data_IF_726559547145
#
_entry.id   IF_726559547145
#
_cell.length_a   1.000
_cell.length_b   1.000
_cell.length_c   1.000
_cell.angle_alpha   90.00
_cell.angle_beta   90.00
_cell.angle_gamma   90.00
#
_symmetry.space_group_name_H-M   'P 1'
#
loop_
_entity.id
_entity.type
_entity.pdbx_description
1 polymer ?
#
# COMPACT_ATOMS: atom_id res chain seq x y z
N UNK A 1 -31.48 35.72 12.39
CA UNK A 1 -31.55 35.08 11.71
C UNK A 1 -30.90 33.90 13.09
N UNK A 2 -31.09 32.68 13.10
CA UNK A 2 -30.42 32.15 14.13
C UNK A 2 -29.20 31.89 13.84
N UNK A 3 -28.53 31.48 14.64
CA UNK A 3 -27.14 31.74 14.62
C UNK A 3 -26.46 30.27 14.39
N UNK A 4 -27.44 28.60 14.06
CA UNK A 4 -27.26 27.62 14.21
C UNK A 4 -27.58 27.46 12.35
N UNK A 5 -28.18 28.59 11.78
CA UNK A 5 -28.07 28.89 10.25
C UNK A 5 -27.00 29.10 9.49
N UNK A 6 -26.69 30.63 10.53
CA UNK A 6 -25.18 31.00 10.25
C UNK A 6 -24.05 29.93 10.36
N UNK A 7 -23.92 29.08 11.23
CA UNK A 7 -22.91 27.84 11.62
C UNK A 7 -23.31 27.09 9.90
N UNK A 8 -24.00 27.00 9.85
CA UNK A 8 -24.51 26.01 8.48
C UNK A 8 -23.93 26.53 7.02
N UNK A 9 -24.27 27.76 7.19
CA UNK A 9 -23.82 28.13 6.09
C UNK A 9 -21.85 28.33 5.91
N UNK A 10 -21.81 28.30 6.62
CA UNK A 10 -20.14 28.94 7.24
C UNK A 10 -19.73 27.32 6.84
N UNK A 11 -20.52 26.27 7.28
CA UNK A 11 -19.56 24.77 7.07
C UNK A 11 -19.91 24.71 5.72
N UNK A 12 -20.62 24.83 4.59
CA UNK A 12 -21.27 24.86 3.57
C UNK A 12 -19.86 25.35 2.42
N UNK A 13 -19.40 26.82 3.12
CA UNK A 13 -18.83 27.77 2.47
C UNK A 13 -17.07 27.41 3.08
N UNK A 14 -16.99 26.88 4.05
CA UNK A 14 -15.07 26.49 3.67
C UNK A 14 -15.42 25.07 4.14
N UNK A 15 -16.26 24.07 3.60
CA UNK A 15 -15.84 22.74 3.92
C UNK A 15 -16.02 21.64 5.33
N UNK A 16 -15.81 22.87 6.16
CA UNK A 16 -15.64 21.79 7.74
C UNK A 16 -16.70 21.56 8.49
N UNK A 17 -16.74 20.66 8.73
CA UNK A 17 -18.08 20.35 9.75
C UNK A 17 -18.24 21.17 10.58
N UNK A 18 -19.44 21.63 11.01
CA UNK A 18 -20.31 22.67 11.62
C UNK A 18 -19.71 22.08 13.01
N UNK A 19 -19.39 21.36 13.53
CA UNK A 19 -18.49 21.12 15.02
C UNK A 19 -17.24 21.77 15.21
N UNK A 20 -16.79 22.60 13.56
CA UNK A 20 -15.38 23.03 14.20
C UNK A 20 -15.53 24.07 13.69
N UNK A 21 -16.74 25.05 13.85
CA UNK A 21 -16.87 26.36 13.56
C UNK A 21 -17.31 26.85 14.66
N UNK A 22 -16.77 27.66 14.79
CA UNK A 22 -16.73 28.77 16.21
C UNK A 22 -16.60 29.90 15.91
N UNK A 23 -17.82 30.35 17.37
CA UNK A 23 -18.09 32.06 17.06
C UNK A 23 -17.03 32.58 17.62
N UNK A 24 -16.74 34.09 17.60
CA UNK A 24 -16.30 35.29 18.62
C UNK A 24 -17.44 35.36 19.60
N UNK A 25 -17.11 35.30 20.58
CA UNK A 25 -18.14 35.55 21.63
C UNK A 25 -18.55 37.33 22.13
N UNK A 26 -17.47 38.04 21.45
CA UNK A 26 -17.42 39.45 21.45
C UNK A 26 -18.24 40.07 20.58
N UNK A 27 -18.37 39.22 19.27
CA UNK A 27 -18.72 39.57 17.65
C UNK A 27 -20.62 38.79 17.46
N UNK A 28 -20.81 38.16 18.72
CA UNK A 28 -21.85 37.45 18.21
C UNK A 28 -23.48 37.30 17.60
N UNK A 29 -23.73 39.39 18.14
CA UNK A 29 -24.46 40.30 17.56
C UNK A 29 -24.55 40.41 15.79
N UNK A 30 -23.22 40.75 15.91
CA UNK A 30 -22.75 41.19 14.26
C UNK A 30 -23.12 39.83 13.35
N UNK A 31 -22.52 38.41 13.70
CA UNK A 31 -22.80 37.22 13.41
C UNK A 31 -24.35 36.75 13.06
N UNK A 32 -24.98 37.32 14.37
CA UNK A 32 -26.43 37.16 14.03
C UNK A 32 -27.41 37.95 13.01
N UNK A 33 -26.61 39.24 12.63
CA UNK A 33 -26.95 40.17 11.66
C UNK A 33 -27.07 39.51 10.48
N UNK A 34 -26.16 38.28 10.15
CA UNK A 34 -25.70 37.95 8.62
C UNK A 34 -26.70 37.00 7.99
N UNK A 35 -27.44 37.27 6.76
CA UNK A 35 -28.37 36.98 6.08
C UNK A 35 -27.68 35.77 5.08
N UNK A 36 -26.63 36.72 3.80
CA UNK A 36 -26.71 36.18 2.86
C UNK A 36 -24.93 35.60 2.97
N UNK A 37 -24.75 34.43 2.36
CA UNK A 37 -23.41 33.94 2.24
C UNK A 37 -22.02 34.98 2.19
N UNK A 38 -22.26 35.61 1.03
CA UNK A 38 -21.36 36.96 1.11
C UNK A 38 -21.23 37.00 2.35
N UNK A 39 -21.64 37.94 3.48
CA UNK A 39 -21.69 38.52 4.66
C UNK A 39 -20.37 37.34 5.39
N UNK A 40 -20.99 36.22 5.87
CA UNK A 40 -20.31 34.62 6.12
C UNK A 40 -19.07 34.73 5.82
N UNK A 41 -19.19 35.16 4.54
CA UNK A 41 -17.43 35.23 3.60
C UNK A 41 -16.77 36.40 4.69
N UNK A 42 -17.38 37.57 4.74
CA UNK A 42 -16.66 38.32 5.29
C UNK A 42 -16.17 38.18 6.33
N UNK A 43 -17.49 37.82 6.90
CA UNK A 43 -17.01 37.41 8.59
C UNK A 43 -16.05 36.34 8.94
N UNK A 44 -15.84 35.59 8.50
CA UNK A 44 -14.62 34.13 8.40
C UNK A 44 -13.71 35.15 7.98
N UNK A 45 -13.34 35.62 6.93
CA UNK A 45 -12.34 36.73 6.55
C UNK A 45 -11.93 37.60 8.03
N UNK A 46 -12.91 38.38 8.29
CA UNK A 46 -12.68 39.13 9.64
C UNK A 46 -12.22 38.84 10.93
N UNK A 47 -12.13 36.97 10.71
CA UNK A 47 -12.10 36.23 11.84
C UNK A 47 -12.90 35.84 12.85
N UNK A 48 -13.92 36.28 12.88
CA UNK A 48 -15.25 36.42 13.31
C UNK A 48 -15.81 35.11 13.84
N UNK A 49 -15.76 34.34 12.68
CA UNK A 49 -16.25 33.13 12.30
C UNK A 49 -14.74 32.46 12.09
N UNK A 50 -14.69 31.10 12.92
CA UNK A 50 -13.15 30.36 13.31
C UNK A 50 -13.10 29.16 12.73
N UNK A 51 -12.66 28.92 12.10
CA UNK A 51 -12.72 27.19 11.40
C UNK A 51 -11.77 26.34 12.62
N UNK A 52 -11.77 25.84 13.19
CA UNK A 52 -11.12 24.95 13.90
C UNK A 52 -10.53 24.00 13.39
N UNK A 53 -8.22 23.57 13.65
CA UNK A 53 -8.30 22.52 12.79
C UNK A 53 -8.66 21.37 12.76
N UNK A 54 -8.28 20.47 12.51
CA UNK A 54 -9.12 19.09 12.18
C UNK A 54 -7.88 18.68 13.30
N UNK A 55 -8.44 18.12 14.13
CA UNK A 55 -7.64 16.94 15.07
C UNK A 55 -7.03 15.93 14.36
N UNK A 56 -5.62 15.62 14.55
CA UNK A 56 -5.45 14.87 13.73
C UNK A 56 -5.06 13.68 15.38
N UNK A 57 -5.19 12.49 13.74
CA UNK A 57 -4.33 11.15 14.93
C UNK A 57 -3.37 10.97 14.52
N UNK A 58 -2.01 10.93 15.47
CA UNK A 58 -0.85 10.55 15.71
C UNK A 58 -0.36 9.13 15.18
N UNK A 59 0.44 8.87 14.38
CA UNK A 59 0.73 8.03 13.73
C UNK A 59 2.32 7.27 14.47
N UNK A 60 3.12 8.04 14.95
CA UNK A 60 4.35 7.56 15.44
C UNK A 60 3.79 6.37 16.14
N UNK A 61 3.13 6.07 17.31
CA UNK A 61 3.70 4.98 17.66
C UNK A 61 3.54 3.78 16.92
N UNK A 62 2.15 3.46 15.75
CA UNK A 62 1.97 3.13 14.84
C UNK A 62 3.45 2.54 13.53
N UNK A 63 3.79 3.60 13.39
CA UNK A 63 5.41 3.35 12.66
C UNK A 63 6.53 2.41 13.42
N UNK A 64 6.28 2.41 14.61
CA UNK A 64 7.28 2.56 15.62
C UNK A 64 6.95 0.83 15.74
N UNK A 65 5.51 0.32 16.10
CA UNK A 65 5.24 -1.02 16.21
C UNK A 65 5.34 -1.65 14.59
N UNK A 66 5.30 -0.75 13.55
CA UNK A 66 5.34 -1.51 12.46
C UNK A 66 6.97 -1.91 11.75
N UNK A 67 8.16 -0.98 12.10
CA UNK A 67 8.69 -1.39 12.12
C UNK A 67 9.92 -2.35 13.34
N UNK A 68 9.50 -2.44 14.15
CA UNK A 68 9.58 -3.99 15.34
C UNK A 68 8.98 -4.59 14.52
N UNK A 69 7.68 -4.82 14.01
CA UNK A 69 6.75 -6.08 13.19
C UNK A 69 8.05 -6.25 11.79
N UNK A 70 8.34 -5.50 11.20
CA UNK A 70 9.50 -5.61 10.33
C UNK A 70 10.36 -6.09 10.49
N UNK A 71 11.59 -5.74 11.57
CA UNK A 71 12.54 -6.58 12.42
C UNK A 71 12.36 -8.07 12.64
N UNK A 72 11.01 -8.41 12.44
CA UNK A 72 10.85 -9.64 13.16
C UNK A 72 9.90 -10.10 14.43
N UNK A 73 10.48 -8.57 15.04
CA UNK A 73 9.77 -8.59 16.50
C UNK A 73 8.63 -8.96 16.46
N UNK A 74 7.72 -8.90 17.55
CA UNK A 74 6.24 -8.88 17.81
C UNK A 74 5.21 -10.12 17.04
N UNK A 75 6.25 -11.40 16.56
CA UNK A 75 5.65 -12.19 15.78
C UNK A 75 5.45 -13.43 16.85
N UNK A 76 5.81 -13.75 18.27
CA UNK A 76 6.00 -14.74 19.19
C UNK A 76 4.41 -15.38 19.00
N UNK A 77 4.88 -16.87 19.63
CA UNK A 77 3.46 -17.78 19.33
C UNK A 77 2.17 -17.27 20.03
N UNK A 78 2.57 -16.64 21.09
CA UNK A 78 1.50 -16.38 22.59
C UNK A 78 0.82 -15.05 21.13
N UNK A 79 1.08 -14.23 20.74
CA UNK A 79 0.51 -13.24 19.54
C UNK A 79 -0.29 -13.38 18.72
N UNK A 80 -0.35 -14.63 18.28
CA UNK A 80 -1.28 -15.30 16.58
C UNK A 80 -2.23 -15.17 16.89
N UNK A 81 -3.34 -15.00 16.39
CA UNK A 81 -4.45 -15.17 16.53
C UNK A 81 -4.98 -15.64 15.03
N UNK A 82 -6.07 -17.04 15.06
CA UNK A 82 -6.20 -17.57 13.77
C UNK A 82 -5.40 -18.44 13.24
N UNK A 83 -5.48 -19.02 12.39
CA UNK A 83 -4.69 -20.19 11.68
C UNK A 83 -3.87 -19.93 10.98
N UNK A 84 -2.92 -20.98 10.55
CA UNK A 84 -1.89 -20.08 9.36
C UNK A 84 -1.93 -19.56 8.34
N UNK A 85 -3.04 -20.54 7.58
CA UNK A 85 -3.77 -20.65 5.91
C UNK A 85 -4.35 -19.04 6.48
N UNK A 86 -5.19 -18.69 7.00
CA UNK A 86 -5.53 -17.20 7.51
C UNK A 86 -4.96 -15.80 7.15
N UNK A 87 -3.65 -16.10 7.88
CA UNK A 87 -2.45 -15.05 8.50
C UNK A 87 -1.66 -15.21 7.39
N UNK A 88 -1.04 -16.50 6.84
CA UNK A 88 -0.20 -16.41 5.59
C UNK A 88 -1.13 -16.39 3.77
N UNK A 89 -2.20 -16.72 3.84
CA UNK A 89 -2.90 -16.39 2.83
C UNK A 89 -2.67 -18.34 1.72
N UNK A 90 -3.09 -19.17 2.65
CA UNK A 90 -2.46 -20.58 1.59
C UNK A 90 -2.43 -20.77 0.56
N UNK A 91 -3.40 -20.20 0.07
CA UNK A 91 -3.54 -20.24 -1.75
C UNK A 91 -2.91 -19.20 -2.72
N UNK A 92 -2.51 -18.22 -1.87
CA UNK A 92 -1.79 -17.15 -2.04
C UNK A 92 -0.57 -17.35 -1.78
N UNK A 93 0.23 -18.54 -1.69
CA UNK A 93 1.43 -18.50 -0.64
C UNK A 93 1.38 -19.26 -2.10
N UNK A 94 0.84 -20.96 -2.55
CA UNK A 94 1.45 -21.26 -3.93
C UNK A 94 1.29 -20.38 -4.67
N UNK A 95 0.30 -19.70 -4.99
CA UNK A 95 0.27 -18.75 -6.17
C UNK A 95 1.19 -17.75 -6.55
N UNK A 96 1.73 -17.94 -5.37
CA UNK A 96 3.12 -16.81 -5.43
C UNK A 96 4.30 -17.68 -5.80
N UNK A 97 4.41 -18.96 -5.13
CA UNK A 97 5.61 -19.85 -5.60
C UNK A 97 5.39 -19.73 -7.40
N UNK A 98 4.10 -20.41 -7.45
CA UNK A 98 4.63 -21.24 -9.08
C UNK A 98 4.68 -19.79 -9.74
N UNK A 99 4.11 -18.49 -9.60
CA UNK A 99 4.18 -17.17 -10.40
C UNK A 99 5.87 -17.15 -10.19
N UNK A 100 6.47 -16.79 -9.29
CA UNK A 100 7.63 -16.30 -9.38
C UNK A 100 8.50 -17.26 -9.79
N UNK A 101 8.68 -19.01 -9.96
CA UNK A 101 9.82 -20.16 -10.83
C UNK A 101 8.96 -19.55 -12.36
N UNK A 102 7.69 -19.36 -12.44
CA UNK A 102 7.43 -19.37 -13.93
C UNK A 102 7.93 -18.03 -14.71
N UNK A 103 8.02 -16.90 -14.14
CA UNK A 103 8.70 -15.61 -14.54
C UNK A 103 10.21 -15.90 -14.43
N UNK A 104 11.37 -16.76 -13.32
CA UNK A 104 12.56 -16.51 -13.51
C UNK A 104 12.52 -17.99 -15.28
N UNK A 105 12.40 -19.05 -15.47
CA UNK A 105 11.82 -19.36 -16.56
C UNK A 105 11.58 -18.40 -17.82
N UNK A 106 10.33 -17.89 -17.88
CA UNK A 106 10.32 -16.98 -19.03
C UNK A 106 10.94 -16.24 -19.18
N UNK A 107 11.65 -15.63 -18.25
CA UNK A 107 13.05 -14.04 -18.19
C UNK A 107 14.18 -14.88 -19.10
N UNK A 108 14.52 -16.27 -18.26
CA UNK A 108 15.63 -16.66 -19.09
C UNK A 108 15.31 -17.46 -20.73
N UNK A 109 14.26 -17.36 -21.27
CA UNK A 109 12.91 -17.61 -22.45
C UNK A 109 13.42 -16.46 -23.61
N UNK A 110 12.54 -14.97 -22.91
CA UNK A 110 12.75 -13.97 -23.38
C UNK A 110 14.35 -13.93 -23.78
N UNK A 111 15.10 -13.90 -23.08
CA UNK A 111 16.81 -13.86 -23.27
C UNK A 111 17.40 -14.80 -24.14
N UNK A 112 16.66 -15.88 -24.49
CA UNK A 112 17.45 -16.51 -25.43
C UNK A 112 18.45 -17.94 -24.74
N UNK A 113 18.11 -17.52 -23.77
CA UNK A 113 19.21 -18.45 -23.05
C UNK A 113 18.75 -20.15 -22.76
N UNK A 114 17.39 -20.55 -23.23
CA UNK A 114 16.96 -22.26 -23.10
C UNK A 114 17.55 -22.73 -24.44
N UNK A 115 18.29 -23.85 -24.43
CA UNK A 115 18.43 -24.44 -25.54
C UNK A 115 17.31 -24.80 -26.19
N UNK A 116 16.66 -25.37 -26.26
CA UNK A 116 15.56 -26.21 -26.44
C UNK A 116 13.68 -25.55 -26.09
N UNK A 117 12.81 -25.13 -26.85
CA UNK A 117 11.62 -25.46 -26.61
C UNK A 117 10.81 -26.53 -25.73
N UNK A 118 11.61 -27.42 -26.11
CA UNK A 118 11.29 -28.40 -25.16
C UNK A 118 11.59 -28.83 -24.38
N UNK A 119 13.05 -27.93 -23.71
CA UNK A 119 13.83 -27.94 -22.14
C UNK A 119 12.61 -27.37 -21.63
N UNK A 120 12.94 -25.86 -22.38
CA UNK A 120 11.45 -24.82 -21.30
C UNK A 120 10.17 -25.79 -21.01
N UNK A 121 9.71 -25.89 -21.68
CA UNK A 121 8.06 -26.88 -21.15
C UNK A 121 8.33 -28.29 -20.47
N UNK A 122 9.36 -28.96 -20.46
CA UNK A 122 9.39 -29.88 -19.52
C UNK A 122 10.06 -29.51 -17.97
N UNK A 123 10.25 -28.68 -17.93
CA UNK A 123 10.64 -27.14 -16.65
C UNK A 123 9.40 -26.45 -16.28
N UNK A 124 8.32 -26.31 -17.14
CA UNK A 124 7.17 -25.45 -16.69
C UNK A 124 6.49 -26.65 -16.26
N UNK A 125 6.19 -27.78 -16.94
CA UNK A 125 5.60 -28.71 -15.95
C UNK A 125 5.97 -29.32 -15.11
N UNK A 126 7.20 -29.17 -14.62
CA UNK A 126 7.95 -29.99 -13.75
C UNK A 126 7.22 -28.62 -12.52
N UNK A 127 7.17 -27.27 -12.66
CA UNK A 127 7.12 -26.25 -12.16
C UNK A 127 5.51 -26.32 -11.49
N UNK A 128 4.79 -27.08 -12.36
CA UNK A 128 2.94 -26.99 -12.51
C UNK A 128 2.64 -28.11 -11.35
N UNK A 129 3.83 -29.00 -11.37
CA UNK A 129 3.61 -29.74 -10.66
C UNK A 129 4.29 -29.93 -9.11
N UNK A 130 4.65 -28.73 -8.83
CA UNK A 130 5.31 -28.62 -7.86
C UNK A 130 6.06 -29.47 -7.40
N UNK A 131 7.06 -29.75 -7.81
CA UNK A 131 8.60 -30.21 -7.89
C UNK A 131 9.91 -29.48 -7.37
N UNK A 132 9.78 -28.49 -7.56
CA UNK A 132 10.42 -27.52 -7.09
C UNK A 132 9.83 -26.09 -5.78
N UNK A 133 10.49 -26.13 -4.86
CA UNK A 133 10.26 -25.62 -3.50
C UNK A 133 10.36 -23.99 -3.17
N UNK A 134 11.72 -23.82 -4.14
CA UNK A 134 11.75 -22.57 -4.47
C UNK A 134 12.44 -21.84 -6.29
N UNK A 135 13.07 -20.93 -6.05
CA UNK A 135 13.75 -20.44 -7.29
C UNK A 135 15.20 -20.72 -7.32
N UNK A 136 15.69 -20.97 -6.04
CA UNK A 136 17.23 -21.31 -6.43
C UNK A 136 17.46 -23.07 -6.41
N UNK A 137 15.90 -23.87 -6.05
CA UNK A 137 16.56 -25.45 -6.91
C UNK A 137 16.18 -24.96 -8.35
N UNK A 138 15.18 -24.47 -8.84
CA UNK A 138 14.93 -24.28 -10.23
C UNK A 138 16.40 -24.13 -11.00
N UNK A 139 16.98 -23.27 -10.69
CA UNK A 139 18.08 -22.96 -11.02
C UNK A 139 19.17 -24.31 -11.17
N UNK A 140 19.16 -24.26 -10.08
CA UNK A 140 20.53 -25.79 -9.37
C UNK A 140 19.76 -26.98 -10.72
N UNK A 141 18.51 -27.31 -11.28
CA UNK A 141 18.02 -28.53 -11.94
C UNK A 141 18.73 -27.80 -13.80
N UNK A 142 17.92 -27.06 -14.03
CA UNK A 142 18.28 -26.15 -15.18
C UNK A 142 20.04 -26.09 -14.90
N UNK A 143 20.75 -25.76 -14.58
CA UNK A 143 22.01 -25.81 -14.39
C UNK A 143 22.55 -27.48 -14.95
N UNK A 144 22.30 -28.37 -13.49
CA UNK A 144 22.76 -30.31 -13.81
C UNK A 144 22.55 -30.72 -14.99
N UNK A 145 20.70 -30.12 -16.05
CA UNK A 145 20.42 -30.76 -17.11
C UNK A 145 21.14 -29.74 -18.46
N UNK A 146 21.84 -28.71 -18.01
CA UNK A 146 22.21 -28.00 -19.25
C UNK A 146 21.58 -27.65 -19.85
N UNK A 147 20.14 -26.95 -19.39
CA UNK A 147 18.95 -26.96 -20.28
C UNK A 147 19.23 -24.71 -20.34
N UNK A 148 20.22 -24.05 -19.75
CA UNK A 148 20.63 -23.21 -20.20
C UNK A 148 21.79 -22.64 -20.95
N UNK A 149 22.23 -21.78 -22.28
CA UNK A 149 23.04 -22.04 -22.92
C UNK A 149 23.99 -21.16 -21.64
N UNK A 150 25.32 -21.64 -22.11
CA UNK A 150 26.29 -20.37 -21.32
C UNK A 150 26.58 -19.04 -21.74
N UNK A 151 26.42 -17.89 -21.14
CA UNK A 151 27.08 -16.91 -21.49
C UNK A 151 28.45 -17.27 -22.37
N UNK A 152 28.32 -16.92 -24.03
CA UNK A 152 29.56 -16.39 -24.37
C UNK A 152 30.55 -15.42 -23.64
N UNK A 153 31.72 -15.90 -23.54
CA UNK A 153 33.04 -15.42 -22.89
C UNK A 153 32.76 -13.90 -23.99
N UNK A 154 32.54 -12.61 -23.76
CA UNK A 154 32.99 -11.69 -24.56
C UNK A 154 34.61 -11.56 -24.23
N UNK A 155 34.97 -11.95 -25.24
CA UNK A 155 36.29 -11.83 -25.94
C UNK A 155 36.37 -10.60 -25.84
N UNK A 156 37.60 -9.73 -24.43
CA UNK A 156 37.40 -8.33 -24.66
C UNK A 156 39.23 -8.42 -25.28
N UNK A 157 39.13 -8.04 -27.36
CA UNK A 157 40.43 -8.38 -27.70
C UNK A 157 41.08 -6.99 -26.99
N UNK A 158 42.24 -7.36 -26.91
CA UNK A 158 43.01 -6.46 -26.24
C UNK A 158 43.47 -5.19 -27.29
#
# INVERSE_FOLDING_TARGET
MSISSVKRMASQITGAGISRIKFDNSRIEEIAKAVTKDDVRALIKQKAIIVEKKKGVSRAIGRIHDEERRKGRAHRTARRRGTHSARAGGKKEWINRIRAQRELIRSFKKRGMFISNKAYREVYLKIKGGVFPDKARVLLYLNEKGYLKKPEKVQNQS
#
